data_IF_575222774833
#
_entry.id   IF_575222774833
#
_cell.length_a   1.000
_cell.length_b   1.000
_cell.length_c   1.000
_cell.angle_alpha   90.00
_cell.angle_beta   90.00
_cell.angle_gamma   90.00
#
_symmetry.space_group_name_H-M   'P 1'
#
loop_
_entity.id
_entity.type
_entity.pdbx_description
1 polymer ?
#
# COMPACT_ATOMS: atom_id res chain seq x y z
N UNK A 1 -3.35 18.79 -6.07
CA UNK A 1 -3.35 17.38 -6.31
C UNK A 1 -2.53 16.86 -5.37
N UNK A 2 -2.35 16.43 -3.97
CA UNK A 2 -1.47 15.77 -3.00
C UNK A 2 -1.47 14.41 -3.41
N UNK A 3 -0.11 13.85 -3.51
CA UNK A 3 0.38 12.18 -3.70
C UNK A 3 0.65 11.67 -1.97
N UNK A 4 -0.05 10.73 -1.69
CA UNK A 4 0.21 10.39 -0.11
C UNK A 4 0.50 8.59 -0.56
N UNK A 5 1.66 8.80 0.00
CA UNK A 5 2.69 7.14 0.26
C UNK A 5 2.22 6.61 1.20
N UNK A 6 1.13 5.43 1.17
CA UNK A 6 1.05 4.81 2.39
C UNK A 6 2.10 3.11 2.52
N UNK A 7 2.70 3.23 3.67
CA UNK A 7 3.65 2.01 4.06
C UNK A 7 2.88 1.46 5.37
N UNK A 8 2.78 0.11 4.97
CA UNK A 8 2.47 -0.96 6.13
C UNK A 8 3.64 -2.35 6.23
N UNK A 9 3.18 -2.21 7.89
CA UNK A 9 4.44 -3.56 7.42
C UNK A 9 4.28 -4.41 8.88
N UNK A 10 3.64 -5.54 8.35
CA UNK A 10 3.73 -6.61 9.42
C UNK A 10 4.32 -7.66 9.31
N UNK A 11 4.42 -8.72 10.54
CA UNK A 11 5.64 -9.63 10.49
C UNK A 11 5.60 -10.46 9.17
N UNK A 12 4.57 -11.14 8.72
CA UNK A 12 4.06 -11.50 7.51
C UNK A 12 4.38 -10.94 6.17
N UNK A 13 3.83 -9.91 5.58
CA UNK A 13 3.70 -9.10 4.54
C UNK A 13 4.34 -7.39 4.93
N UNK A 14 4.43 -7.03 3.57
CA UNK A 14 5.26 -5.57 3.62
C UNK A 14 4.12 -5.18 2.66
N UNK A 15 3.95 -3.93 2.50
CA UNK A 15 2.75 -3.49 1.55
C UNK A 15 3.29 -1.68 1.28
N UNK A 16 3.09 -1.60 0.05
CA UNK A 16 3.03 -0.14 -0.56
C UNK A 16 1.84 0.63 -1.07
N UNK A 17 1.36 2.06 -1.51
CA UNK A 17 0.70 2.31 -1.93
C UNK A 17 1.08 3.95 -2.17
N UNK A 18 0.13 4.31 -3.53
CA UNK A 18 0.39 5.94 -3.47
C UNK A 18 -0.93 6.36 -4.06
N UNK A 19 -1.50 7.04 -3.44
CA UNK A 19 -3.08 7.46 -3.63
C UNK A 19 -2.88 8.96 -3.91
N UNK A 20 -4.32 9.56 -4.92
CA UNK A 20 -3.73 10.92 -4.97
C UNK A 20 -5.41 11.21 -4.20
N UNK A 21 -4.94 12.32 -3.98
CA UNK A 21 -5.86 13.30 -3.02
C UNK A 21 -6.18 14.58 -4.14
N UNK A 22 -7.30 14.92 -4.50
CA UNK A 22 -7.54 16.69 -5.31
C UNK A 22 -8.71 16.92 -4.26
N UNK A 23 -9.15 16.95 -3.02
CA UNK A 23 -9.75 17.77 -2.21
C UNK A 23 -11.27 17.84 -2.62
N UNK A 24 -11.69 17.23 -3.97
CA UNK A 24 -13.21 17.29 -4.05
C UNK A 24 -13.84 15.69 -4.57
N UNK A 25 -12.59 15.37 -4.79
CA UNK A 25 -13.24 13.11 -5.38
C UNK A 25 -12.53 12.34 -3.58
N UNK A 26 -13.39 11.38 -4.30
CA UNK A 26 -12.82 10.20 -3.68
C UNK A 26 -11.22 9.87 -3.69
N UNK A 27 -10.50 9.91 -2.88
CA UNK A 27 -9.37 9.61 -3.32
C UNK A 27 -8.81 8.28 -4.43
N UNK A 28 -7.88 7.95 -4.96
CA UNK A 28 -7.57 7.28 -6.19
C UNK A 28 -6.42 6.84 -6.20
N UNK A 29 -6.60 5.49 -5.95
CA UNK A 29 -5.12 4.42 -6.33
C UNK A 29 -4.58 4.78 -7.54
N UNK A 30 -3.09 4.99 -7.52
CA UNK A 30 -2.66 5.10 -8.98
C UNK A 30 -1.58 3.84 -8.50
N UNK A 31 -1.35 2.78 -7.88
CA UNK A 31 -0.64 1.82 -7.62
C UNK A 31 -0.74 1.66 -5.63
N UNK A 32 -0.97 0.04 -6.45
CA UNK A 32 -0.54 -0.59 -5.07
C UNK A 32 -0.12 -2.39 -5.22
N UNK A 33 1.18 -2.67 -3.81
CA UNK A 33 1.75 -3.74 -4.15
C UNK A 33 2.14 -4.29 -2.86
N UNK A 34 2.00 -5.73 -2.53
CA UNK A 34 1.88 -6.29 -1.68
C UNK A 34 3.40 -7.49 -1.76
N UNK A 35 4.48 -7.24 -0.90
CA UNK A 35 5.43 -8.24 -0.60
C UNK A 35 4.77 -9.38 0.09
N UNK A 36 4.29 -10.30 -0.18
CA UNK A 36 4.20 -11.60 1.14
C UNK A 36 4.85 -12.36 1.30
N UNK A 37 5.30 -13.01 2.76
CA UNK A 37 6.50 -13.57 3.13
C UNK A 37 5.63 -15.00 3.92
N UNK A 38 4.33 -15.63 3.26
CA UNK A 38 3.55 -16.22 4.56
C UNK A 38 4.48 -17.51 4.00
N UNK A 39 4.95 -17.59 3.12
CA UNK A 39 5.67 -18.71 2.63
C UNK A 39 6.82 -19.25 3.12
N UNK A 40 7.59 -18.61 3.61
CA UNK A 40 8.85 -18.15 4.38
C UNK A 40 8.77 -18.74 5.60
N UNK A 41 7.46 -18.03 6.07
CA UNK A 41 6.91 -18.81 7.57
C UNK A 41 6.23 -20.20 7.56
N UNK A 42 6.15 -20.66 6.66
CA UNK A 42 5.19 -21.98 6.56
C UNK A 42 6.29 -22.83 6.92
N UNK A 43 6.89 -22.96 8.68
CA UNK A 43 7.53 -24.16 9.23
C UNK A 43 6.33 -25.41 9.41
#
# INVERSE_FOLDING_TARGET
>A
MIRVLGIETSCDETAASVVALDGASAPEILSNIVLSQIEEHAA
#
